data_IF_024156675506
#
_entry.id   IF_024156675506
#
_cell.length_a   1.000
_cell.length_b   1.000
_cell.length_c   1.000
_cell.angle_alpha   90.00
_cell.angle_beta   90.00
_cell.angle_gamma   90.00
#
_symmetry.space_group_name_H-M   'P 1'
#
loop_
_entity.id
_entity.type
_entity.pdbx_description
1 polymer ?
#
# COMPACT_ATOMS: atom_id res chain seq x y z
N UNK A 1 7.16 -8.78 -2.29
CA UNK A 1 6.08 -9.79 -1.96
C UNK A 1 5.87 -11.36 -2.19
N UNK A 2 6.01 -11.03 -3.01
CA UNK A 2 5.67 -12.89 -4.03
C UNK A 2 6.82 -13.79 -3.89
N UNK A 3 7.88 -13.31 -3.34
CA UNK A 3 8.89 -14.12 -2.90
C UNK A 3 9.14 -14.56 -2.31
N UNK A 4 8.57 -14.10 -0.91
CA UNK A 4 8.40 -14.55 0.45
C UNK A 4 7.19 -14.71 1.07
N UNK A 5 6.68 -15.36 0.59
CA UNK A 5 5.18 -15.63 0.86
C UNK A 5 4.92 -16.41 2.38
N UNK A 6 4.52 -16.36 3.57
CA UNK A 6 4.57 -16.58 4.79
C UNK A 6 3.50 -17.66 4.28
N UNK A 7 2.42 -18.06 5.66
CA UNK A 7 1.38 -19.48 4.95
C UNK A 7 -0.29 -18.71 4.34
N UNK A 8 0.13 -17.49 4.04
CA UNK A 8 -1.49 -16.70 3.46
C UNK A 8 -1.80 -17.61 2.56
N UNK A 9 -3.44 -17.52 2.93
CA UNK A 9 -3.93 -18.18 2.04
C UNK A 9 -5.22 -17.58 1.36
N UNK A 10 -5.73 -16.53 0.62
CA UNK A 10 -6.84 -16.04 -0.36
C UNK A 10 -8.21 -17.24 0.21
N UNK A 11 -8.81 -17.08 0.90
CA UNK A 11 -10.22 -16.88 0.39
C UNK A 11 -10.96 -17.20 -0.96
N UNK A 12 -11.60 -18.52 -1.29
CA UNK A 12 -11.69 -18.34 -2.80
C UNK A 12 -10.75 -18.87 -4.12
N UNK A 13 -9.75 -19.11 -3.32
CA UNK A 13 -8.49 -19.46 -4.07
C UNK A 13 -8.29 -20.78 -3.59
N UNK A 14 -8.20 -21.68 -5.21
CA UNK A 14 -7.72 -23.26 -5.43
C UNK A 14 -6.25 -23.00 -4.82
N UNK A 15 -5.50 -23.39 -3.96
CA UNK A 15 -4.29 -23.31 -4.43
C UNK A 15 -3.27 -24.32 -3.35
N UNK A 16 -2.77 -24.86 -3.65
CA UNK A 16 -2.02 -26.04 -3.07
C UNK A 16 -0.81 -25.48 -2.38
N UNK A 17 -0.27 -23.89 -2.28
CA UNK A 17 0.76 -23.69 -1.40
C UNK A 17 -0.07 -22.63 -1.37
N UNK A 18 0.98 -21.71 -0.37
CA UNK A 18 0.90 -20.10 -0.05
C UNK A 18 0.87 -19.44 -0.98
N UNK A 19 -0.08 -18.60 -1.01
CA UNK A 19 -0.31 -17.22 -2.14
C UNK A 19 -0.46 -15.87 -1.53
N UNK A 20 -0.30 -15.05 -1.82
CA UNK A 20 -0.77 -13.43 -1.94
C UNK A 20 -1.15 -13.12 -3.22
N UNK A 21 -2.46 -13.33 -3.59
CA UNK A 21 -2.89 -12.62 -4.91
C UNK A 21 -2.34 -11.30 -5.28
N UNK A 22 -2.07 -10.76 -6.06
CA UNK A 22 -1.01 -9.82 -6.92
C UNK A 22 -2.37 -8.53 -6.67
N UNK A 23 -3.05 -8.67 -6.38
CA UNK A 23 -4.11 -7.43 -5.99
C UNK A 23 -3.85 -7.13 -4.29
N UNK A 24 -3.90 -7.85 -3.75
CA UNK A 24 -3.78 -7.76 -2.37
C UNK A 24 -2.22 -7.64 -2.08
N UNK A 25 -1.22 -7.50 -2.67
CA UNK A 25 0.08 -7.58 -2.20
C UNK A 25 0.26 -5.73 -2.54
N UNK A 26 -0.35 -5.44 -3.74
CA UNK A 26 0.05 -3.96 -4.48
C UNK A 26 -1.49 -3.10 -3.34
N UNK A 27 -2.48 -3.41 -3.00
CA UNK A 27 -3.28 -2.67 -2.29
C UNK A 27 -3.01 -2.90 -0.61
N UNK A 28 -2.51 -3.40 0.11
CA UNK A 28 -2.26 -3.50 1.42
C UNK A 28 -1.24 -2.69 1.42
N UNK A 29 -0.01 -1.86 0.48
CA UNK A 29 0.90 -0.93 0.99
C UNK A 29 0.10 0.20 0.34
N UNK A 30 -1.14 0.50 -0.39
CA UNK A 30 -1.16 1.64 -1.18
C UNK A 30 -1.72 2.97 -0.25
N UNK A 31 -2.61 2.71 0.84
CA UNK A 31 -2.61 3.72 1.83
C UNK A 31 -1.32 4.91 1.96
N UNK A 32 -0.37 3.50 2.62
CA UNK A 32 0.78 4.21 3.10
C UNK A 32 1.71 5.54 1.87
N UNK A 33 1.42 4.15 0.32
CA UNK A 33 2.17 4.82 -0.33
C UNK A 33 1.83 6.43 -1.00
N UNK A 34 0.35 5.95 -0.93
CA UNK A 34 -0.38 7.48 -1.31
C UNK A 34 -0.37 9.03 -0.40
N UNK A 35 -0.16 7.75 1.20
CA UNK A 35 -0.15 9.39 1.84
C UNK A 35 1.31 9.97 1.83
N UNK A 36 2.32 9.01 1.12
CA UNK A 36 4.19 9.23 0.91
C UNK A 36 4.18 9.99 -0.36
N UNK A 37 3.15 9.66 -1.90
CA UNK A 37 3.72 10.51 -2.94
C UNK A 37 2.75 11.66 -3.13
N UNK A 38 1.77 11.98 -2.10
CA UNK A 38 0.94 13.23 -2.22
C UNK A 38 1.74 14.32 -2.47
N UNK A 39 2.62 14.70 -1.62
CA UNK A 39 3.44 16.04 -1.50
C UNK A 39 4.18 15.78 -3.02
N UNK A 40 3.91 15.17 -3.89
CA UNK A 40 4.69 15.37 -5.24
C UNK A 40 3.95 15.54 -5.98
N UNK A 41 2.50 15.60 -6.18
CA UNK A 41 1.51 16.18 -7.01
C UNK A 41 -0.25 15.68 -6.27
N UNK A 42 -0.27 16.80 -5.27
CA UNK A 42 -1.98 16.68 -4.72
C UNK A 42 -3.21 16.83 -4.99
N UNK A 43 -2.80 17.61 -6.50
CA UNK A 43 -3.95 17.57 -7.57
C UNK A 43 -4.46 16.32 -8.21
N UNK A 44 -3.19 15.26 -8.21
CA UNK A 44 -3.86 13.63 -8.88
C UNK A 44 -4.30 13.15 -7.65
N UNK A 45 -3.70 13.00 -6.15
CA UNK A 45 -4.19 12.61 -5.41
C UNK A 45 -5.92 13.17 -5.33
N UNK A 46 -6.40 14.19 -5.12
CA UNK A 46 -7.41 14.75 -5.02
C UNK A 46 -8.38 14.30 -6.45
N UNK A 47 -8.07 14.56 -8.04
CA UNK A 47 -8.39 14.07 -8.42
C UNK A 47 -8.86 12.10 -8.43
N UNK A 48 -7.79 11.35 -7.98
CA UNK A 48 -8.44 9.95 -7.57
C UNK A 48 -9.71 9.78 -6.95
N UNK A 49 -9.30 10.95 -5.32
CA UNK A 49 -10.26 10.80 -4.54
C UNK A 49 -11.38 10.57 -4.74
N UNK A 50 -11.49 11.75 -5.64
CA UNK A 50 -12.63 12.34 -6.29
C UNK A 50 -13.58 11.20 -7.70
N UNK A 51 -12.59 10.73 -8.06
CA UNK A 51 -12.91 9.67 -9.20
C UNK A 51 -13.84 8.22 -8.10
N UNK A 52 -13.13 8.17 -6.97
CA UNK A 52 -13.66 6.97 -5.84
C UNK A 52 -14.47 7.27 -4.96
N UNK A 53 -15.15 8.49 -5.44
CA UNK A 53 -17.17 8.75 -5.38
C UNK A 53 -16.19 10.23 -3.61
N UNK A 54 -15.44 10.49 -3.30
CA UNK A 54 -14.84 11.49 -2.29
C UNK A 54 -15.75 13.02 -2.93
N UNK A 55 -15.84 13.83 -1.96
CA UNK A 55 -16.50 15.27 -2.46
C UNK A 55 -15.27 15.91 -2.35
N UNK A 56 -14.64 16.29 -2.99
CA UNK A 56 -13.10 17.54 -3.11
C UNK A 56 -13.02 18.81 -3.06
N UNK A 57 -14.71 19.57 -3.32
CA UNK A 57 -14.50 21.07 -3.54
C UNK A 57 -14.28 21.25 -1.93
N UNK A 58 -14.10 21.25 -1.26
CA UNK A 58 -13.17 21.96 -0.08
C UNK A 58 -12.16 21.27 0.77
N UNK A 59 -11.43 20.59 0.04
CA UNK A 59 -10.12 19.47 0.27
C UNK A 59 -9.12 20.37 0.14
N UNK A 60 -8.18 20.19 1.23
CA UNK A 60 -6.62 21.09 0.77
C UNK A 60 -5.72 19.94 0.22
N UNK A 61 -4.95 20.91 -0.57
CA UNK A 61 -3.85 20.39 -0.82
C UNK A 61 -2.86 19.20 0.05
N UNK A 62 -2.66 19.90 1.07
CA UNK A 62 -2.00 19.55 2.02
C UNK A 62 -2.63 18.34 2.84
N UNK A 63 -3.65 18.07 2.67
CA UNK A 63 -4.60 16.47 2.95
C UNK A 63 -4.81 15.30 2.16
N UNK A 64 -4.76 15.84 1.00
CA UNK A 64 -4.96 14.97 -0.68
C UNK A 64 -4.57 13.64 -0.28
N UNK A 65 -3.37 13.23 0.11
CA UNK A 65 -2.79 12.11 0.49
C UNK A 65 -3.14 11.49 1.87
N UNK A 66 -3.98 12.00 3.41
CA UNK A 66 -4.91 10.97 3.75
C UNK A 66 -6.40 11.02 3.06
N UNK A 67 -7.02 12.07 2.75
CA UNK A 67 -8.09 11.52 1.75
C UNK A 67 -8.51 10.84 1.11
N UNK A 68 -7.22 10.46 0.01
CA UNK A 68 -6.89 9.49 -0.93
C UNK A 68 -6.52 7.97 0.03
N UNK A 69 -5.61 8.13 0.93
CA UNK A 69 -5.40 6.99 1.51
C UNK A 69 -6.74 6.31 2.47
N UNK A 70 -7.65 7.41 3.23
CA UNK A 70 -8.77 7.06 4.21
C UNK A 70 -9.81 6.25 2.63
N UNK A 71 -10.15 6.54 2.04
CA UNK A 71 -10.95 6.35 0.38
C UNK A 71 -10.94 4.59 0.18
N UNK A 72 -9.53 4.88 0.09
CA UNK A 72 -8.83 3.39 -0.01
C UNK A 72 -8.92 2.25 1.03
N UNK A 73 -8.57 2.43 2.43
CA UNK A 73 -8.76 1.75 3.24
C UNK A 73 -10.31 1.88 3.77
N UNK A 74 -11.07 2.70 3.33
CA UNK A 74 -12.59 2.35 3.61
C UNK A 74 -13.20 1.01 2.37
N UNK A 75 -12.51 1.06 1.52
CA UNK A 75 -13.31 0.05 0.45
C UNK A 75 -12.35 -1.28 0.70
N UNK A 76 -11.21 -1.39 1.35
CA UNK A 76 -10.06 -2.49 1.93
C UNK A 76 -11.47 -3.53 3.03
N UNK A 77 -11.86 -2.38 3.98
CA UNK A 77 -12.79 -2.79 4.85
C UNK A 77 -13.84 -3.42 4.46
N UNK A 78 -14.84 -2.83 3.28
CA UNK A 78 -16.03 -3.20 3.07
C UNK A 78 -15.92 -4.07 2.02
N UNK A 79 -14.81 -4.37 1.44
CA UNK A 79 -14.73 -5.96 -0.30
C UNK A 79 -13.84 -6.60 1.15
N UNK A 80 -13.77 -6.80 2.55
CA UNK A 80 -13.02 -7.58 3.21
C UNK A 80 -11.37 -7.96 2.93
N UNK A 81 -10.85 -7.11 2.29
CA UNK A 81 -9.38 -7.10 2.22
C UNK A 81 -8.65 -7.63 3.58
N UNK A 82 -7.66 -8.18 4.06
CA UNK A 82 -7.10 -8.01 5.21
C UNK A 82 -6.50 -6.92 5.53
N UNK A 83 -6.26 -6.77 6.74
CA UNK A 83 -5.83 -5.56 7.40
C UNK A 83 -3.67 -5.22 7.35
N UNK A 84 -3.46 -5.00 6.54
CA UNK A 84 -2.26 -4.75 5.92
C UNK A 84 -1.49 -5.92 6.01
N UNK A 85 0.03 -5.86 6.50
CA UNK A 85 0.72 -6.87 6.07
C UNK A 85 0.89 -7.98 7.27
N UNK A 86 0.45 -7.30 8.44
CA UNK A 86 0.39 -8.04 9.34
C UNK A 86 -0.60 -9.10 9.54
N UNK A 87 -2.23 -9.34 8.42
CA UNK A 87 -3.13 -10.24 8.53
C UNK A 87 -2.38 -11.12 7.65
N UNK A 88 -1.68 -10.84 6.55
CA UNK A 88 -1.26 -11.90 6.09
C UNK A 88 0.36 -12.70 5.94
N UNK A 89 0.80 -12.83 7.99
CA UNK A 89 1.59 -12.90 8.41
C UNK A 89 2.83 -12.42 8.31
N UNK A 90 2.93 -11.17 7.70
CA UNK A 90 4.36 -10.61 7.78
C UNK A 90 4.97 -9.87 9.33
N UNK A 91 5.57 -9.24 9.87
CA UNK A 91 5.88 -8.74 11.35
C UNK A 91 6.99 -7.52 10.78
N UNK A 92 7.24 -6.99 11.72
CA UNK A 92 8.34 -5.66 11.85
C UNK A 92 9.57 -6.09 11.45
N UNK A 93 10.33 -7.55 12.08
CA UNK A 93 11.57 -8.10 11.40
C UNK A 93 11.55 -8.53 10.16
N UNK A 94 10.41 -8.48 9.45
CA UNK A 94 10.30 -8.71 8.19
C UNK A 94 10.82 -7.53 6.77
N UNK A 95 10.64 -6.80 7.96
CA UNK A 95 11.04 -5.70 6.85
C UNK A 95 12.74 -4.95 6.36
N UNK A 96 13.73 -5.66 6.81
CA UNK A 96 14.58 -5.69 6.38
C UNK A 96 14.64 -5.98 4.85
N UNK A 97 14.12 -7.81 5.08
CA UNK A 97 13.79 -8.69 3.52
C UNK A 97 12.75 -7.85 3.27
N UNK A 98 11.88 -7.41 3.13
CA UNK A 98 10.84 -6.72 2.50
C UNK A 98 11.41 -5.63 1.53
N UNK A 99 12.64 -4.22 2.31
CA UNK A 99 13.51 -3.78 1.62
C UNK A 99 14.38 -4.01 0.83
N UNK A 100 14.91 -5.52 1.35
CA UNK A 100 16.55 -5.65 0.23
C UNK A 100 15.70 -6.16 -1.16
N UNK A 101 14.21 -6.75 -0.83
CA UNK A 101 13.82 -7.44 -1.87
C UNK A 101 13.25 -6.19 -3.01
N UNK A 102 12.88 -4.81 -2.45
CA UNK A 102 12.23 -3.87 -3.33
C UNK A 102 13.58 -2.96 -4.03
N UNK A 103 14.60 -2.65 -3.44
CA UNK A 103 15.26 -1.59 -3.56
C UNK A 103 16.06 -2.02 -5.17
N UNK A 104 15.98 -3.42 -5.83
CA UNK A 104 16.55 -3.69 -6.81
C UNK A 104 15.47 -3.09 -8.00
N UNK A 105 14.23 -3.49 -7.66
CA UNK A 105 13.28 -2.85 -8.46
C UNK A 105 13.45 -1.91 -9.02
N UNK A 106 14.28 -1.45 -9.68
CA UNK A 106 14.28 -0.39 -10.52
C UNK A 106 13.53 0.29 -11.74
N UNK A 107 12.91 -0.54 -12.26
CA UNK A 107 11.65 -0.69 -13.50
C UNK A 107 10.36 -0.01 -12.71
N UNK A 108 10.55 -0.23 -11.66
CA UNK A 108 9.41 0.27 -10.72
C UNK A 108 9.77 1.75 -9.67
N UNK A 109 10.74 1.62 -8.73
CA UNK A 109 10.93 2.70 -7.84
C UNK A 109 11.06 3.82 -8.60
N UNK A 110 12.43 3.91 -9.81
CA UNK A 110 12.35 5.05 -10.73
C UNK A 110 11.28 5.85 -10.94
N UNK A 111 10.16 5.29 -11.31
CA UNK A 111 9.04 5.76 -11.63
C UNK A 111 7.96 6.58 -10.67
N UNK A 112 8.51 6.34 -9.18
CA UNK A 112 7.74 6.80 -7.90
C UNK A 112 8.47 7.99 -8.65
N UNK A 113 6.89 9.38 -8.10
CA UNK A 113 6.88 10.23 -8.37
C UNK A 113 7.64 11.18 -7.06
N UNK A 114 7.60 10.82 -6.32
CA UNK A 114 8.99 10.62 -4.70
C UNK A 114 9.96 10.28 -4.91
N UNK A 115 11.29 9.69 -4.93
CA UNK A 115 12.19 8.83 -4.80
C UNK A 115 11.77 8.56 -3.09
N UNK A 116 12.48 7.56 -3.41
CA UNK A 116 12.25 6.15 -1.61
C UNK A 116 13.61 6.01 -1.63
N UNK A 117 14.53 6.29 -0.26
CA UNK A 117 14.97 5.24 0.03
C UNK A 117 14.99 3.92 0.77
N UNK A 118 15.94 3.21 1.38
CA UNK A 118 16.09 2.42 2.12
C UNK A 118 14.83 2.55 3.22
N UNK A 119 15.37 3.86 4.00
CA UNK A 119 14.56 4.24 5.28
C UNK A 119 13.29 4.73 4.88
N UNK A 120 12.67 5.24 3.95
CA UNK A 120 11.34 5.91 3.17
C UNK A 120 10.75 4.22 2.92
N UNK A 121 11.19 3.33 2.37
CA UNK A 121 10.84 1.99 2.05
C UNK A 121 10.30 1.03 3.27
N UNK A 122 11.38 1.36 4.65
CA UNK A 122 10.86 0.87 5.84
C UNK A 122 10.30 1.45 6.56
N UNK A 123 10.25 2.58 6.42
CA UNK A 123 9.09 3.50 6.98
C UNK A 123 7.78 2.87 6.68
N UNK A 124 7.68 3.00 5.52
CA UNK A 124 6.49 2.75 4.19
C UNK A 124 6.15 0.96 4.56
N UNK A 125 6.74 0.71 4.71
CA UNK A 125 6.15 -0.99 4.89
C UNK A 125 5.75 -1.06 6.69
N UNK A 126 6.35 -0.39 7.41
CA UNK A 126 5.92 -0.18 8.72
C UNK A 126 4.77 0.43 9.38
N UNK A 127 4.17 1.43 8.25
CA UNK A 127 3.11 2.12 8.05
C UNK A 127 1.79 0.93 7.17
N UNK A 128 2.18 0.01 6.70
CA UNK A 128 1.72 -0.79 6.13
C UNK A 128 1.24 -2.43 6.73
N UNK A 129 1.94 -2.22 7.90
CA UNK A 129 1.57 -3.82 8.63
C UNK A 129 0.23 -4.12 9.36
N UNK A 130 -0.32 -2.43 9.28
CA UNK A 130 -1.84 -2.41 9.77
C UNK A 130 -2.13 -1.03 9.24
N UNK A 131 -3.26 -1.33 8.77
CA UNK A 131 -4.04 -0.45 7.60
C UNK A 131 -5.11 0.30 8.49
N UNK A 132 -5.66 -0.08 9.45
CA UNK A 132 -6.61 0.42 10.33
C UNK A 132 -6.87 -0.24 11.97
#
# INVERSE_FOLDING_TARGET
MSGNVKSYRAPGYVTDHALVPHGFSVILNAPAVFRYTASANPARHLEAAEALGVDVSRCHAADAGRILAERITWFMQHLKAPNGLREIGYRSSDIPALVGGTLPQHRVTKLSPRPAGPEDLARLFEESLDSW
#
